data_IF_104747468721
#
_entry.id   IF_104747468721
#
_cell.length_a   1.000
_cell.length_b   1.000
_cell.length_c   1.000
_cell.angle_alpha   90.00
_cell.angle_beta   90.00
_cell.angle_gamma   90.00
#
_symmetry.space_group_name_H-M   'P 1'
#
loop_
_entity.id
_entity.type
_entity.pdbx_description
1 polymer ?
#
# COMPACT_ATOMS: atom_id res chain seq x y z
N UNK A 1 33.71 0.48 43.97
CA UNK A 1 33.15 2.13 42.75
C UNK A 1 32.76 1.29 42.02
N UNK A 2 31.54 0.29 41.91
CA UNK A 2 31.22 -0.66 41.22
C UNK A 2 29.68 0.04 40.29
N UNK A 3 28.94 1.39 41.05
CA UNK A 3 27.59 1.43 40.98
C UNK A 3 27.35 1.79 39.73
N UNK A 4 28.04 2.90 38.89
CA UNK A 4 28.13 3.78 37.84
C UNK A 4 28.17 2.99 36.66
N UNK A 5 28.96 2.32 36.94
CA UNK A 5 29.04 1.83 35.16
C UNK A 5 27.43 0.71 34.55
N UNK A 6 27.33 0.09 35.87
CA UNK A 6 26.20 -0.92 35.28
C UNK A 6 24.90 0.11 35.60
N UNK A 7 25.09 1.19 35.59
CA UNK A 7 23.72 2.34 35.50
C UNK A 7 23.48 2.69 33.88
N UNK A 8 24.89 2.90 33.70
CA UNK A 8 25.00 3.47 32.78
C UNK A 8 24.60 2.77 31.01
N UNK A 9 25.05 1.08 31.38
CA UNK A 9 24.98 0.30 30.58
C UNK A 9 24.06 0.31 30.15
N UNK A 10 22.55 -0.06 31.66
CA UNK A 10 21.33 -0.46 31.03
C UNK A 10 21.03 0.67 30.60
N UNK A 11 21.18 2.36 30.86
CA UNK A 11 20.41 3.46 30.41
C UNK A 11 20.38 3.45 28.02
N UNK A 12 21.79 3.12 27.81
CA UNK A 12 22.73 3.20 26.60
C UNK A 12 21.45 1.79 25.74
N UNK A 13 21.35 0.49 26.80
CA UNK A 13 20.99 -0.53 26.54
C UNK A 13 19.20 -0.78 25.85
N UNK A 14 18.60 0.96 27.28
CA UNK A 14 17.27 0.68 26.80
C UNK A 14 16.55 1.97 25.92
N UNK A 15 17.70 2.99 25.60
CA UNK A 15 17.80 4.16 24.28
C UNK A 15 18.58 3.42 23.25
N UNK A 16 19.02 2.51 23.09
CA UNK A 16 19.35 1.73 21.74
C UNK A 16 17.86 0.70 21.30
N UNK A 17 17.76 0.20 22.46
CA UNK A 17 16.02 -0.27 22.22
C UNK A 17 14.83 0.50 21.78
N UNK A 18 14.30 1.35 22.26
CA UNK A 18 13.53 2.60 21.85
C UNK A 18 13.74 2.81 20.15
N UNK A 19 15.57 3.59 20.35
CA UNK A 19 15.68 3.82 18.52
C UNK A 19 15.44 2.75 17.58
N UNK A 20 15.59 1.14 18.06
CA UNK A 20 15.14 0.39 17.65
C UNK A 20 13.77 -0.34 17.03
N UNK A 21 13.26 0.23 18.19
CA UNK A 21 11.40 0.19 18.51
C UNK A 21 10.77 1.69 17.53
N UNK A 22 11.19 2.42 17.58
CA UNK A 22 11.19 3.94 16.56
C UNK A 22 11.57 3.49 15.36
N UNK A 23 12.88 3.05 15.03
CA UNK A 23 13.28 2.36 13.32
C UNK A 23 12.09 1.70 12.87
N UNK A 24 11.42 0.46 13.62
CA UNK A 24 10.81 -0.36 13.69
C UNK A 24 9.12 -0.19 12.88
N UNK A 25 9.00 0.95 13.27
CA UNK A 25 7.74 1.50 13.12
C UNK A 25 8.04 2.37 11.68
N UNK A 26 8.89 3.48 11.42
CA UNK A 26 8.80 3.92 10.54
C UNK A 26 9.82 2.82 8.77
N UNK A 27 8.31 2.04 8.58
CA UNK A 27 8.82 1.39 7.18
C UNK A 27 8.12 0.16 7.11
N UNK A 28 6.84 -0.16 7.56
CA UNK A 28 5.63 -1.16 6.86
C UNK A 28 5.41 -0.70 5.04
N UNK A 29 6.13 0.38 4.78
CA UNK A 29 5.94 0.31 2.94
C UNK A 29 6.34 -1.89 2.56
N UNK A 30 5.44 -2.31 2.44
CA UNK A 30 5.92 -3.30 1.59
C UNK A 30 7.16 -3.37 0.44
N UNK A 31 8.55 -4.36 0.78
CA UNK A 31 9.13 -3.75 0.15
C UNK A 31 9.49 -3.94 -1.36
N UNK A 32 10.05 -2.81 -2.18
CA UNK A 32 9.20 -2.18 -3.43
C UNK A 32 8.88 -2.84 -4.67
N UNK A 33 9.66 -4.67 -5.07
CA UNK A 33 9.06 -5.59 -5.63
C UNK A 33 7.70 -6.21 -5.43
N UNK A 34 7.31 -5.86 -4.23
CA UNK A 34 5.58 -6.33 -3.97
C UNK A 34 4.75 -5.16 -4.60
N UNK A 35 4.97 -4.37 -4.77
CA UNK A 35 3.75 -3.08 -5.31
C UNK A 35 4.57 -2.92 -6.79
N UNK A 36 5.13 -2.92 -7.59
CA UNK A 36 6.02 -3.25 -8.68
C UNK A 36 5.01 -4.50 -9.39
N UNK A 37 5.14 -5.46 -8.74
CA UNK A 37 4.34 -6.92 -8.78
C UNK A 37 2.77 -6.71 -9.19
N UNK A 38 2.80 -5.84 -8.19
CA UNK A 38 1.03 -5.89 -7.84
C UNK A 38 0.68 -4.47 -9.33
N UNK A 39 1.08 -3.63 -9.64
CA UNK A 39 0.99 -2.64 -10.41
C UNK A 39 0.85 -3.40 -11.81
N UNK A 40 2.13 -4.36 -12.26
CA UNK A 40 2.07 -5.20 -12.82
C UNK A 40 0.88 -6.23 -13.50
N UNK A 41 0.65 -6.80 -12.34
CA UNK A 41 -0.60 -7.82 -12.17
C UNK A 41 -1.89 -6.82 -12.86
N UNK A 42 -2.05 -5.57 -11.81
CA UNK A 42 -3.34 -5.24 -11.98
C UNK A 42 -3.09 -4.70 -13.92
N UNK A 43 -2.37 -3.77 -14.27
CA UNK A 43 -1.84 -3.44 -15.77
C UNK A 43 -2.33 -4.29 -16.81
N UNK A 44 -2.02 -5.85 -16.68
CA UNK A 44 -2.26 -7.03 -17.36
C UNK A 44 -3.23 -7.58 -17.44
N UNK A 45 -3.98 -7.95 -16.24
CA UNK A 45 -5.37 -8.21 -15.86
C UNK A 45 -6.22 -7.33 -16.29
N UNK A 46 -6.31 -5.80 -15.89
CA UNK A 46 -7.39 -4.88 -15.56
C UNK A 46 -7.33 -3.95 -16.96
N UNK A 47 -6.27 -3.86 -17.59
CA UNK A 47 -6.31 -2.54 -18.67
C UNK A 47 -7.07 -3.06 -19.60
N UNK A 48 -7.69 -3.80 -20.45
CA UNK A 48 -9.06 -3.56 -21.33
C UNK A 48 -10.53 -3.69 -19.92
N UNK A 49 -10.33 -4.02 -19.33
CA UNK A 49 -11.64 -3.93 -18.80
C UNK A 49 -11.60 -2.39 -17.89
N UNK A 50 -10.48 -1.68 -17.38
CA UNK A 50 -10.23 -0.71 -17.45
C UNK A 50 -10.47 1.17 -18.86
N UNK A 51 -10.72 0.47 -19.46
CA UNK A 51 -10.95 1.26 -21.10
C UNK A 51 -12.22 0.70 -21.48
N UNK A 52 -12.83 -0.61 -21.22
CA UNK A 52 -14.00 -0.24 -21.79
C UNK A 52 -14.96 0.19 -20.65
N UNK A 53 -16.05 -0.20 -20.96
CA UNK A 53 -17.22 0.51 -20.17
C UNK A 53 -17.94 -0.63 -19.65
N UNK A 54 -17.77 -2.24 -19.56
CA UNK A 54 -18.54 -3.14 -18.90
C UNK A 54 -18.10 -3.20 -17.80
N UNK A 55 -18.55 -4.29 -16.59
CA UNK A 55 -17.99 -4.59 -15.37
C UNK A 55 -16.69 -5.26 -15.78
N UNK A 56 -15.61 -5.55 -14.96
CA UNK A 56 -14.40 -6.15 -14.65
C UNK A 56 -14.64 -7.41 -14.84
N UNK A 57 -14.16 -8.20 -15.49
CA UNK A 57 -13.55 -9.70 -15.85
C UNK A 57 -13.30 -10.38 -14.38
N UNK A 58 -13.08 -11.54 -13.92
CA UNK A 58 -13.01 -12.44 -12.60
C UNK A 58 -11.75 -12.00 -12.42
N UNK A 59 -10.58 -12.10 -13.85
CA UNK A 59 -9.26 -12.19 -13.17
C UNK A 59 -8.64 -10.47 -12.91
N UNK A 60 -9.43 -9.90 -13.21
CA UNK A 60 -9.24 -8.29 -12.93
C UNK A 60 -9.53 -7.93 -11.29
N UNK A 61 -10.72 -9.09 -10.63
CA UNK A 61 -11.20 -7.99 -9.77
C UNK A 61 -10.42 -9.41 -8.42
N UNK A 62 -9.67 -10.78 -9.40
CA UNK A 62 -8.76 -11.17 -8.16
C UNK A 62 -7.85 -10.04 -7.83
N UNK A 63 -6.91 -9.89 -8.99
CA UNK A 63 -6.07 -9.18 -8.98
C UNK A 63 -6.30 -7.59 -7.82
N UNK A 64 -6.80 -6.96 -8.25
CA UNK A 64 -7.63 -6.20 -7.61
C UNK A 64 -7.92 -6.22 -6.00
N UNK A 65 -8.43 -7.17 -5.49
CA UNK A 65 -8.53 -8.08 -3.89
C UNK A 65 -7.16 -8.36 -3.52
N UNK A 66 -6.16 -8.86 -4.70
CA UNK A 66 -4.62 -9.69 -3.90
C UNK A 66 -4.22 -7.70 -3.98
N UNK A 67 -4.17 -6.87 -4.30
CA UNK A 67 -3.73 -5.68 -4.44
C UNK A 67 -3.41 -5.06 -3.05
N UNK A 68 -2.42 -5.04 -1.91
CA UNK A 68 -1.90 -3.82 -0.63
C UNK A 68 -2.67 -2.57 -1.47
N UNK A 69 -3.38 -2.27 0.06
CA UNK A 69 -3.46 -0.58 0.53
C UNK A 69 -2.27 0.14 0.72
N UNK A 70 -1.47 -0.85 1.18
CA UNK A 70 -0.16 0.19 1.23
C UNK A 70 0.82 0.76 -0.27
N UNK A 71 0.33 -0.47 -1.34
CA UNK A 71 0.98 0.04 -2.66
C UNK A 71 0.32 0.95 -3.51
N UNK A 72 -1.10 1.93 -2.71
CA UNK A 72 -1.69 2.77 -3.63
C UNK A 72 -0.85 3.82 -3.99
N UNK A 73 0.66 4.17 -3.61
CA UNK A 73 1.25 5.46 -4.16
C UNK A 73 2.13 5.03 -5.55
N UNK A 74 1.61 4.03 -5.69
CA UNK A 74 1.70 3.37 -7.32
C UNK A 74 0.62 4.23 -8.56
N UNK A 75 -0.78 4.40 -8.02
CA UNK A 75 -1.50 5.20 -8.57
C UNK A 75 -0.92 6.60 -8.78
N UNK A 76 -0.31 7.33 -8.75
CA UNK A 76 0.64 8.86 -8.77
C UNK A 76 0.71 9.01 -10.18
N UNK A 77 1.22 7.94 -11.10
CA UNK A 77 1.83 8.27 -12.77
C UNK A 77 1.48 6.71 -13.15
N UNK A 78 1.01 6.70 -14.70
CA UNK A 78 1.13 7.38 -15.73
C UNK A 78 -0.12 7.17 -16.81
N UNK A 79 -1.07 6.86 -16.33
CA UNK A 79 -2.68 7.42 -16.72
C UNK A 79 -3.35 7.97 -15.92
N UNK A 80 -4.16 9.18 -15.75
CA UNK A 80 -4.78 9.84 -15.20
C UNK A 80 -5.93 8.85 -15.10
N UNK A 81 -6.08 8.25 -13.76
CA UNK A 81 -6.89 7.02 -13.73
C UNK A 81 -8.33 7.71 -13.16
N UNK A 82 -9.29 7.43 -13.53
CA UNK A 82 -10.43 8.26 -13.28
C UNK A 82 -11.16 7.84 -12.36
N UNK A 83 -11.32 8.53 -11.32
CA UNK A 83 -11.77 8.20 -10.14
C UNK A 83 -13.17 7.54 -10.02
N UNK A 84 -14.08 7.59 -11.23
CA UNK A 84 -15.49 7.04 -11.13
C UNK A 84 -15.19 5.62 -11.67
N UNK A 85 -14.14 5.39 -12.73
CA UNK A 85 -13.99 4.11 -13.21
C UNK A 85 -13.48 3.17 -12.17
N UNK A 86 -12.34 3.83 -11.16
CA UNK A 86 -12.20 3.01 -10.12
C UNK A 86 -13.42 2.74 -9.02
N UNK A 87 -13.63 3.55 -8.66
CA UNK A 87 -15.09 3.36 -8.05
C UNK A 87 -15.79 2.04 -8.37
N UNK A 88 -16.49 2.40 -9.46
CA UNK A 88 -17.26 1.41 -10.76
C UNK A 88 -16.54 -0.21 -10.37
N UNK A 89 -15.37 0.07 -10.78
CA UNK A 89 -14.60 -1.02 -10.76
C UNK A 89 -14.53 -1.89 -9.34
N UNK A 90 -13.98 -1.23 -8.25
CA UNK A 90 -13.94 -1.27 -6.83
C UNK A 90 -15.78 -1.53 -6.21
N UNK A 91 -16.90 -1.18 -6.46
CA UNK A 91 -17.93 -1.56 -6.75
C UNK A 91 -18.38 -2.85 -7.17
N UNK A 92 -17.91 -3.47 -8.12
CA UNK A 92 -17.98 -4.42 -9.04
C UNK A 92 -18.01 -5.51 -8.57
N UNK A 93 -16.41 -5.31 -7.81
CA UNK A 93 -15.59 -6.34 -7.74
C UNK A 93 -15.93 -6.36 -6.22
N UNK A 94 -16.73 -6.08 -5.44
CA UNK A 94 -17.02 -5.92 -3.79
C UNK A 94 -15.62 -5.08 -3.30
N UNK A 95 -14.79 -4.57 -3.23
CA UNK A 95 -13.95 -3.87 -2.75
C UNK A 95 -13.96 -2.53 -2.21
N UNK A 96 -13.67 -2.49 -0.73
CA UNK A 96 -13.77 -1.39 0.05
C UNK A 96 -12.28 -0.19 -0.50
N UNK A 97 -12.56 0.84 -1.35
CA UNK A 97 -11.52 1.62 -1.35
C UNK A 97 -11.52 2.63 -0.24
N UNK A 98 -10.21 2.51 0.29
CA UNK A 98 -9.27 3.48 1.12
C UNK A 98 -9.75 4.85 0.99
N UNK A 99 -10.24 6.02 1.86
CA UNK A 99 -10.25 7.09 1.43
C UNK A 99 -9.08 7.69 0.68
N UNK A 100 -7.88 7.57 0.90
CA UNK A 100 -6.68 8.31 -0.38
C UNK A 100 -6.21 7.07 -0.43
N UNK A 101 -5.47 7.13 -2.30
CA UNK A 101 -4.37 6.43 -2.14
C UNK A 101 -3.44 7.10 -3.41
N UNK A 102 -2.44 7.22 -3.40
CA UNK A 102 -1.73 7.88 -3.78
C UNK A 102 -2.13 9.35 -3.80
N UNK A 103 -1.85 9.67 -4.86
CA UNK A 103 -2.71 11.44 -5.49
C UNK A 103 -4.43 11.26 -5.55
N UNK A 104 -4.65 9.94 -5.39
CA UNK A 104 -6.49 10.11 -5.45
C UNK A 104 -7.06 10.53 -4.25
N UNK A 105 -7.94 10.94 -4.25
CA UNK A 105 -8.88 10.49 -2.81
C UNK A 105 -10.20 10.35 -3.44
N UNK A 106 -10.84 9.13 -2.44
CA UNK A 106 -12.53 8.46 -2.64
C UNK A 106 -12.80 9.05 -1.13
N UNK A 107 -13.51 10.29 -1.64
CA UNK A 107 -14.49 10.94 -0.58
C UNK A 107 -16.08 9.82 -0.79
N UNK A 108 -16.40 9.58 0.13
CA UNK A 108 -17.97 9.07 0.22
C UNK A 108 -18.91 9.96 -0.41
#
# INVERSE_FOLDING_TARGET
MEGKEYLSNVLILLVSLVLLLLLKVESALPPPNVCNNVAASLLTNCYSDYIGTGPPHLPCCKAIKAAPVSCCYLVTSATAVNVARIKSMAASCKVTLPKKCGALTFSR
#
